data_IF_504631463058
#
_entry.id   IF_504631463058
#
_cell.length_a   1.000
_cell.length_b   1.000
_cell.length_c   1.000
_cell.angle_alpha   90.00
_cell.angle_beta   90.00
_cell.angle_gamma   90.00
#
_symmetry.space_group_name_H-M   'P 1'
#
loop_
_entity.id
_entity.type
_entity.pdbx_description
1 polymer ?
#
# COMPACT_ATOMS: atom_id res chain seq x y z
N UNK A 1 19.03 6.69 -5.87
CA UNK A 1 18.52 5.95 -4.71
C UNK A 1 19.31 4.47 -4.89
N UNK A 2 18.50 3.48 -6.02
CA UNK A 2 18.89 2.27 -6.20
C UNK A 2 20.79 2.56 -6.69
N UNK A 3 20.90 3.44 -7.14
CA UNK A 3 22.60 3.48 -7.39
C UNK A 3 23.88 3.29 -6.32
N UNK A 4 22.99 4.55 -5.37
CA UNK A 4 23.59 4.59 -4.37
C UNK A 4 23.72 3.47 -3.39
N UNK A 5 22.99 2.48 -2.85
CA UNK A 5 22.67 1.18 -2.31
C UNK A 5 23.36 0.19 -2.99
N UNK A 6 23.83 0.53 -4.20
CA UNK A 6 24.54 -1.03 -4.78
C UNK A 6 26.26 -0.52 -4.37
N UNK A 7 26.57 1.04 -3.91
CA UNK A 7 28.20 1.30 -4.11
C UNK A 7 27.85 0.92 -2.48
N UNK A 8 27.41 1.17 -1.81
CA UNK A 8 27.51 1.32 0.01
C UNK A 8 27.40 -0.15 0.76
N UNK A 9 27.47 -1.44 -0.40
CA UNK A 9 27.42 -3.00 0.11
C UNK A 9 26.05 -3.45 1.21
N UNK A 10 25.51 -1.94 1.62
CA UNK A 10 24.59 -2.19 2.50
C UNK A 10 23.57 -3.23 2.11
N UNK A 11 23.37 -3.32 0.96
CA UNK A 11 22.34 -4.20 0.23
C UNK A 11 22.34 -5.95 0.81
N UNK A 12 23.42 -6.24 1.17
CA UNK A 12 23.78 -7.43 1.66
C UNK A 12 23.57 -7.63 2.80
N UNK A 13 24.26 -6.54 3.80
CA UNK A 13 24.05 -6.36 4.98
C UNK A 13 22.61 -6.66 5.93
N UNK A 14 21.44 -5.66 4.77
CA UNK A 14 20.21 -5.38 5.17
C UNK A 14 19.48 -6.64 4.56
N UNK A 15 20.11 -7.26 3.54
CA UNK A 15 19.38 -8.72 3.46
C UNK A 15 19.90 -9.85 4.07
N UNK A 16 20.54 -9.85 4.81
CA UNK A 16 20.99 -11.05 5.72
C UNK A 16 20.21 -10.36 7.18
N UNK A 17 20.25 -9.58 7.63
CA UNK A 17 19.71 -9.48 8.76
C UNK A 17 18.31 -8.82 8.39
N UNK A 18 17.09 -9.25 7.00
CA UNK A 18 15.73 -9.49 7.13
C UNK A 18 15.48 -10.99 6.84
N UNK A 19 16.74 -11.72 6.43
CA UNK A 19 16.38 -13.64 6.89
C UNK A 19 16.51 -14.12 8.28
N UNK A 20 17.16 -13.09 8.98
CA UNK A 20 16.77 -13.55 10.24
C UNK A 20 15.34 -14.59 10.70
N UNK A 21 15.44 -16.14 11.57
CA UNK A 21 14.22 -16.65 11.08
C UNK A 21 13.41 -16.17 12.07
N UNK A 22 13.87 -15.25 13.20
CA UNK A 22 12.72 -14.15 14.24
C UNK A 22 12.04 -13.06 13.05
N UNK A 23 12.68 -12.76 12.13
CA UNK A 23 11.68 -11.46 11.49
C UNK A 23 10.94 -12.36 10.24
N UNK A 24 11.28 -13.39 9.84
CA UNK A 24 10.64 -14.14 9.23
C UNK A 24 9.74 -14.43 9.69
N UNK A 25 9.08 -15.14 10.70
CA UNK A 25 8.16 -14.94 11.54
C UNK A 25 7.09 -13.81 11.89
N UNK A 26 7.67 -12.90 12.03
CA UNK A 26 6.66 -11.84 11.68
C UNK A 26 6.13 -11.09 10.88
N UNK A 27 7.04 -12.13 9.67
CA UNK A 27 5.95 -11.26 8.49
C UNK A 27 4.99 -12.04 8.05
N UNK A 28 5.34 -13.38 8.20
CA UNK A 28 4.07 -14.10 7.92
C UNK A 28 2.49 -13.61 8.48
N UNK A 29 2.53 -13.74 9.84
CA UNK A 29 1.07 -12.59 9.75
C UNK A 29 1.03 -11.38 8.63
N UNK A 30 2.01 -10.41 9.00
CA UNK A 30 1.86 -9.37 8.07
C UNK A 30 1.59 -9.49 6.54
N UNK A 31 1.98 -10.37 6.23
CA UNK A 31 1.72 -10.56 4.28
C UNK A 31 0.46 -11.92 4.15
N UNK A 32 0.40 -12.70 5.19
CA UNK A 32 -1.46 -12.98 5.62
C UNK A 32 -2.42 -11.84 5.04
N UNK A 33 -2.10 -11.29 6.29
CA UNK A 33 -3.67 -10.07 6.75
C UNK A 33 -3.36 -8.90 5.68
N UNK A 34 -2.68 -8.85 5.03
CA UNK A 34 -2.10 -7.47 4.52
C UNK A 34 -2.48 -7.94 2.78
N UNK A 35 -1.37 -8.45 2.11
CA UNK A 35 -1.11 -8.55 0.59
C UNK A 35 -2.19 -9.89 0.30
N UNK A 36 -2.01 -11.13 1.05
CA UNK A 36 -2.82 -12.00 0.68
C UNK A 36 -4.52 -11.93 0.68
N UNK A 37 -4.51 -11.79 2.02
CA UNK A 37 -6.00 -11.08 2.31
C UNK A 37 -6.98 -10.35 1.70
N UNK A 38 -5.98 -9.55 1.07
CA UNK A 38 -6.57 -8.20 0.46
C UNK A 38 -6.62 -8.38 -0.97
N UNK A 39 -5.65 -9.33 -1.63
CA UNK A 39 -5.93 -9.95 -2.76
C UNK A 39 -7.17 -11.02 -2.99
N UNK A 40 -7.18 -12.02 -2.20
CA UNK A 40 -8.28 -12.33 -2.15
C UNK A 40 -9.59 -12.11 -1.94
N UNK A 41 -9.52 -11.00 -1.40
CA UNK A 41 -11.03 -10.07 -1.24
C UNK A 41 -11.58 -9.09 -2.41
N UNK A 42 -10.30 -8.90 -2.56
CA UNK A 42 -10.55 -8.23 -4.08
C UNK A 42 -11.18 -9.07 -4.90
N UNK A 43 -10.60 -10.22 -5.48
CA UNK A 43 -10.89 -11.23 -6.67
C UNK A 43 -12.15 -11.53 -6.28
N UNK A 44 -12.82 -11.76 -5.15
CA UNK A 44 -14.06 -12.07 -4.49
C UNK A 44 -15.09 -11.06 -4.92
N UNK A 45 -14.70 -9.90 -4.86
CA UNK A 45 -15.40 -8.32 -5.16
C UNK A 45 -15.84 -8.29 -6.29
N UNK A 46 -14.29 -8.68 -7.70
CA UNK A 46 -14.48 -8.60 -8.65
C UNK A 46 -15.10 -9.67 -9.37
N UNK A 47 -15.51 -10.94 -8.50
CA UNK A 47 -16.58 -12.23 -9.03
C UNK A 47 -18.33 -11.81 -8.59
N UNK A 48 -18.49 -10.97 -7.77
CA UNK A 48 -19.92 -10.77 -7.47
C UNK A 48 -19.87 -9.36 -8.02
N UNK A 49 -19.33 -8.47 -8.26
CA UNK A 49 -20.20 -6.92 -8.30
C UNK A 49 -20.11 -6.46 -9.86
N UNK A 50 -20.19 -5.59 -10.09
CA UNK A 50 -20.38 -5.16 -11.77
C UNK A 50 -18.38 -4.41 -11.45
N UNK A 51 -17.60 -4.55 -12.54
CA UNK A 51 -16.21 -4.74 -12.67
C UNK A 51 -15.86 -3.36 -12.36
N UNK A 52 -16.98 -2.14 -12.87
CA UNK A 52 -16.62 -0.38 -12.65
C UNK A 52 -16.90 0.01 -11.19
N UNK A 53 -17.60 -0.97 -10.64
CA UNK A 53 -17.89 -0.26 -9.28
C UNK A 53 -16.44 -0.80 -8.30
N UNK A 54 -16.07 -1.85 -8.52
CA UNK A 54 -14.86 -2.28 -8.24
C UNK A 54 -13.74 -1.58 -8.23
N UNK A 55 -13.42 -1.15 -9.33
CA UNK A 55 -12.73 -0.39 -9.52
C UNK A 55 -12.48 0.89 -9.25
N UNK A 56 -13.17 1.62 -9.25
CA UNK A 56 -13.90 2.76 -8.29
C UNK A 56 -13.49 2.95 -7.27
N UNK A 57 -14.12 1.68 -6.34
CA UNK A 57 -13.73 1.38 -4.70
C UNK A 57 -12.07 1.20 -4.90
N UNK A 58 -11.40 0.20 -5.78
CA UNK A 58 -10.45 -0.31 -5.30
C UNK A 58 -9.20 1.16 -5.76
N UNK A 59 -9.72 2.47 -6.75
CA UNK A 59 -8.94 3.20 -7.28
C UNK A 59 -8.90 4.77 -5.96
N UNK A 60 -10.26 4.31 -4.97
CA UNK A 60 -10.64 5.55 -3.88
C UNK A 60 -9.43 4.76 -2.87
N UNK A 61 -8.26 3.90 -2.81
CA UNK A 61 -7.66 3.70 -1.94
C UNK A 61 -6.21 4.75 -1.11
N UNK A 62 -5.96 5.34 -2.41
CA UNK A 62 -5.18 6.59 -1.59
C UNK A 62 -6.31 7.89 -0.18
N UNK A 63 -7.87 7.63 -0.59
CA UNK A 63 -8.67 8.12 0.69
C UNK A 63 -8.46 7.91 2.03
N UNK A 64 -8.08 6.52 1.78
CA UNK A 64 -8.44 5.24 3.20
C UNK A 64 -6.99 5.43 3.70
N UNK A 65 -6.17 5.48 3.21
CA UNK A 65 -4.48 4.83 3.51
C UNK A 65 -3.82 6.19 4.20
N UNK A 66 -5.13 7.75 3.71
CA UNK A 66 -4.38 8.89 4.65
C UNK A 66 -4.71 8.68 6.69
N UNK A 67 -6.45 8.52 6.58
CA UNK A 67 -6.48 8.68 7.84
C UNK A 67 -5.43 7.07 8.36
N UNK A 68 -5.63 6.07 7.55
CA UNK A 68 -4.89 4.97 8.55
C UNK A 68 -3.56 5.69 9.02
N UNK A 69 -2.77 6.26 8.05
CA UNK A 69 -1.24 6.97 8.53
C UNK A 69 -0.95 7.44 9.66
N UNK A 70 -2.78 8.43 9.62
CA UNK A 70 -2.58 9.16 11.32
C UNK A 70 -2.58 8.19 12.38
N UNK A 71 -3.85 7.28 12.19
CA UNK A 71 -4.22 6.22 13.56
C UNK A 71 -3.19 5.11 13.41
N UNK A 72 -2.59 4.52 12.67
CA UNK A 72 -1.52 3.23 13.11
C UNK A 72 -0.11 4.53 13.28
N UNK A 73 0.37 5.61 12.70
CA UNK A 73 1.69 6.06 12.99
C UNK A 73 2.05 7.32 13.32
N UNK A 74 0.36 7.88 13.86
CA UNK A 74 0.35 8.99 14.03
C UNK A 74 0.84 10.43 13.40
N UNK A 75 1.05 10.30 12.14
CA UNK A 75 1.52 11.06 11.33
C UNK A 75 0.45 12.43 11.47
N UNK A 76 1.29 13.68 11.21
CA UNK A 76 0.47 14.76 11.36
C UNK A 76 0.31 15.24 9.43
N UNK A 77 -1.25 14.90 9.33
CA UNK A 77 -1.56 15.32 7.72
C UNK A 77 -1.80 16.70 7.64
N UNK A 78 -0.86 17.20 6.71
CA UNK A 78 -0.46 17.88 6.30
C UNK A 78 -1.37 18.87 5.30
N UNK A 79 -1.79 20.08 5.01
CA UNK A 79 -2.48 20.13 3.67
C UNK A 79 -2.40 20.20 2.48
N UNK A 80 -1.01 19.42 2.32
CA UNK A 80 -0.61 19.24 0.81
C UNK A 80 -0.70 17.78 1.05
N UNK A 81 -1.15 16.89 1.88
CA UNK A 81 -1.50 15.60 1.56
C UNK A 81 -2.66 15.54 1.35
N UNK A 82 -3.87 16.41 1.67
CA UNK A 82 -4.98 16.28 1.74
C UNK A 82 -5.31 16.99 0.11
N UNK A 83 -4.45 17.75 -0.72
CA UNK A 83 -4.45 18.67 -1.94
C UNK A 83 -3.79 16.86 -2.66
N UNK A 84 -3.03 16.72 -2.38
CA UNK A 84 -2.25 15.39 -2.78
C UNK A 84 -3.34 14.10 -3.52
N UNK A 85 -4.25 13.97 -2.07
CA UNK A 85 -5.20 13.10 -2.39
C UNK A 85 -6.36 13.43 -3.37
N UNK A 86 -6.95 15.08 -3.03
CA UNK A 86 -8.05 15.24 -3.96
C UNK A 86 -7.37 15.47 -5.99
N UNK A 87 -6.27 15.73 -5.68
CA UNK A 87 -5.43 15.37 -7.42
C UNK A 87 -5.79 13.44 -7.33
N UNK A 88 -5.14 13.45 -6.78
CA UNK A 88 -4.68 11.78 -7.30
C UNK A 88 -6.43 10.68 -7.71
N UNK A 89 -7.68 11.59 -6.48
CA UNK A 89 -8.72 11.19 -6.18
C UNK A 89 -9.51 11.95 -8.14
N UNK A 90 -9.05 12.98 -8.49
CA UNK A 90 -9.17 13.50 -10.39
C UNK A 90 -8.65 12.46 -10.76
N UNK A 91 -7.56 12.16 -10.72
CA UNK A 91 -6.82 11.48 -11.79
C UNK A 91 -7.38 10.49 -11.90
N UNK A 92 -7.65 9.68 -10.66
CA UNK A 92 -8.63 8.50 -11.47
C UNK A 92 -9.93 8.30 -12.05
N UNK A 93 -10.64 9.76 -11.36
CA UNK A 93 -12.06 9.86 -12.22
C UNK A 93 -11.78 10.05 -13.31
N UNK A 94 -10.93 10.69 -14.08
CA UNK A 94 -10.89 10.85 -15.13
C UNK A 94 -9.83 9.69 -16.02
N UNK A 95 -9.49 8.86 -15.27
CA UNK A 95 -8.89 7.92 -16.16
C UNK A 95 -10.14 6.29 -16.19
N UNK A 96 -11.23 6.18 -15.02
CA UNK A 96 -12.40 5.45 -15.25
C UNK A 96 -13.50 6.41 -16.15
N UNK A 97 -13.49 7.59 -15.99
CA UNK A 97 -14.80 7.88 -16.82
C UNK A 97 -14.76 7.88 -18.33
#
# INVERSE_FOLDING_TARGET
CIAIAIITRQLVSTARKSFDPTALKSYLPAVICGPWLGIWMSQIAYKNSYLAIVLTLTCTTPLFVMPMLRIAYGYQITVRAIIGTLVALIGVYLTVA
#
